data_IF_075546841714
#
_entry.id   IF_075546841714
#
_cell.length_a   1.000
_cell.length_b   1.000
_cell.length_c   1.000
_cell.angle_alpha   90.00
_cell.angle_beta   90.00
_cell.angle_gamma   90.00
#
_symmetry.space_group_name_H-M   'P 1'
#
loop_
_entity.id
_entity.type
_entity.pdbx_description
1 polymer ?
#
# COMPACT_ATOMS: atom_id res chain seq x y z
N UNK A 1 -18.94 -29.74 0.75
CA UNK A 1 -18.94 -28.38 0.51
C UNK A 1 -17.49 -27.63 0.84
N UNK A 2 -16.75 -26.92 -0.59
CA UNK A 2 -15.36 -27.00 -0.16
C UNK A 2 -15.30 -25.35 0.46
N UNK A 3 -15.10 -25.31 1.71
CA UNK A 3 -14.83 -23.92 2.83
C UNK A 3 -13.60 -23.19 2.01
N UNK A 4 -12.89 -23.74 1.73
CA UNK A 4 -11.70 -22.87 1.01
C UNK A 4 -12.18 -21.91 0.29
N UNK A 5 -12.86 -22.55 -0.78
CA UNK A 5 -13.76 -21.72 -2.39
C UNK A 5 -14.41 -21.03 -1.54
N UNK A 6 -14.93 -20.77 -0.58
CA UNK A 6 -16.15 -19.75 -0.20
C UNK A 6 -15.49 -19.35 0.88
N UNK A 7 -14.57 -19.35 1.44
CA UNK A 7 -13.72 -18.10 2.13
C UNK A 7 -13.17 -17.14 1.36
N UNK A 8 -12.39 -17.21 0.03
CA UNK A 8 -11.04 -16.51 -0.72
C UNK A 8 -12.42 -15.61 -1.28
N UNK A 9 -13.36 -15.06 -1.66
CA UNK A 9 -13.75 -13.97 -1.73
C UNK A 9 -14.26 -13.10 -0.33
N UNK A 10 -14.47 -13.33 0.37
CA UNK A 10 -14.41 -12.79 1.83
C UNK A 10 -12.77 -12.46 2.36
N UNK A 11 -12.43 -13.08 2.21
CA UNK A 11 -10.77 -12.98 2.10
C UNK A 11 -9.97 -11.62 1.22
N UNK A 12 -10.64 -11.88 -0.43
CA UNK A 12 -10.23 -10.35 -1.21
C UNK A 12 -10.81 -9.31 -0.70
N UNK A 13 -12.00 -9.56 -0.39
CA UNK A 13 -12.62 -7.74 0.23
C UNK A 13 -12.13 -7.41 1.94
N UNK A 14 -11.47 -8.34 2.74
CA UNK A 14 -10.73 -8.11 3.64
C UNK A 14 -9.63 -7.40 3.26
N UNK A 15 -8.45 -7.81 2.54
CA UNK A 15 -7.62 -7.44 2.12
C UNK A 15 -7.73 -5.82 1.24
N UNK A 16 -8.46 -5.70 0.21
CA UNK A 16 -8.96 -4.64 -0.38
C UNK A 16 -9.31 -3.55 0.52
N UNK A 17 -9.88 -3.83 1.87
CA UNK A 17 -10.86 -2.73 2.58
C UNK A 17 -9.17 -2.17 3.28
N UNK A 18 -8.07 -3.23 3.61
CA UNK A 18 -7.19 -3.12 4.25
C UNK A 18 -6.02 -1.90 3.62
N UNK A 19 -5.91 -2.54 2.66
CA UNK A 19 -4.98 -1.56 1.50
C UNK A 19 -5.76 -0.50 1.05
N UNK A 20 -7.00 0.52 1.42
CA UNK A 20 -7.28 1.50 1.17
C UNK A 20 -7.30 2.45 2.77
N UNK A 21 -7.13 1.91 4.09
CA UNK A 21 -6.59 2.38 4.92
C UNK A 21 -5.20 2.62 4.83
N UNK A 22 -4.16 1.63 4.60
CA UNK A 22 -2.99 1.76 4.20
C UNK A 22 -2.81 2.54 3.23
N UNK A 23 -3.27 2.91 2.29
CA UNK A 23 -3.14 4.23 0.86
C UNK A 23 -2.83 5.39 1.85
N UNK A 24 -4.49 5.41 2.59
CA UNK A 24 -4.24 6.78 2.93
C UNK A 24 -3.28 7.21 4.31
N UNK A 25 -2.78 6.34 5.30
CA UNK A 25 -2.07 7.01 5.79
C UNK A 25 -0.89 6.96 5.53
N UNK A 26 -0.79 6.33 4.61
CA UNK A 26 0.92 6.22 3.30
C UNK A 26 0.67 7.90 2.81
N UNK A 27 -0.60 8.02 2.41
CA UNK A 27 -0.53 9.40 1.46
C UNK A 27 -0.67 10.46 2.81
N UNK A 28 -0.11 10.17 3.54
CA UNK A 28 -1.20 11.35 4.76
C UNK A 28 -0.37 10.91 6.09
N UNK A 29 1.04 10.90 6.10
CA UNK A 29 1.41 10.54 7.47
C UNK A 29 0.83 11.14 8.83
N UNK A 30 0.55 12.26 8.99
CA UNK A 30 -0.13 12.91 10.17
C UNK A 30 -1.66 11.79 10.47
N UNK A 31 -1.88 10.79 9.57
CA UNK A 31 -2.77 9.73 10.28
C UNK A 31 -2.16 8.40 10.27
N UNK A 32 -0.92 8.32 10.45
CA UNK A 32 -0.10 6.68 10.48
C UNK A 32 -1.32 6.00 11.66
N UNK A 33 -0.99 6.64 13.12
CA UNK A 33 -1.45 6.26 14.19
C UNK A 33 -2.80 6.08 14.28
N UNK A 34 -3.75 6.77 13.49
CA UNK A 34 -4.95 6.67 13.44
C UNK A 34 -5.87 4.95 13.55
N UNK A 35 -6.88 4.48 14.30
CA UNK A 35 -7.56 3.63 13.75
C UNK A 35 -8.39 3.24 12.38
N UNK A 36 -8.69 2.56 12.19
CA UNK A 36 -9.62 2.59 10.90
C UNK A 36 -10.83 3.55 11.14
N UNK A 37 -11.69 3.51 12.21
CA UNK A 37 -12.28 3.92 12.75
C UNK A 37 -12.24 5.33 12.69
N UNK A 38 -10.86 5.72 13.49
CA UNK A 38 -11.15 7.48 13.29
C UNK A 38 -10.46 7.94 12.00
N UNK A 39 -9.71 7.07 10.67
CA UNK A 39 -10.16 7.53 10.00
C UNK A 39 -10.92 8.19 9.08
N UNK A 40 -11.96 7.20 9.60
CA UNK A 40 -13.47 7.44 9.01
C UNK A 40 -14.21 8.23 9.15
N UNK A 41 -14.19 8.68 10.79
CA UNK A 41 -14.40 9.98 11.75
C UNK A 41 -13.48 11.33 10.29
N UNK A 42 -12.44 10.78 11.24
CA UNK A 42 -11.79 11.86 10.77
C UNK A 42 -12.33 12.71 8.54
N UNK A 43 -13.07 11.71 7.68
CA UNK A 43 -13.20 12.47 6.94
C UNK A 43 -14.63 12.52 6.71
N UNK A 44 -15.57 11.99 8.15
CA UNK A 44 -16.94 12.19 8.14
C UNK A 44 -17.64 11.55 7.31
N UNK A 45 -17.15 10.10 7.20
CA UNK A 45 -17.53 9.07 6.24
C UNK A 45 -18.63 7.56 7.41
N UNK A 46 -19.14 7.47 6.51
CA UNK A 46 -19.90 6.01 7.34
C UNK A 46 -19.62 4.84 6.78
N UNK A 47 -19.06 4.69 5.33
CA UNK A 47 -18.71 3.75 4.80
C UNK A 47 -17.15 3.83 3.83
N UNK A 48 -16.64 2.59 4.19
CA UNK A 48 -15.37 2.64 3.52
C UNK A 48 -15.16 2.75 1.97
N UNK A 49 -16.44 2.79 1.26
CA UNK A 49 -16.55 2.79 -0.01
C UNK A 49 -16.08 3.98 -0.65
N UNK A 50 -16.78 5.19 0.24
CA UNK A 50 -16.81 6.45 -0.20
C UNK A 50 -14.96 7.06 -0.15
N UNK A 51 -14.40 6.66 0.54
CA UNK A 51 -12.75 6.43 0.93
C UNK A 51 -11.80 5.87 -0.41
N UNK A 52 -12.75 4.59 -0.98
CA UNK A 52 -12.02 3.93 -2.07
C UNK A 52 -12.45 5.12 -3.32
N UNK A 53 -13.71 5.82 -3.61
CA UNK A 53 -13.26 6.95 -4.38
C UNK A 53 -11.94 8.00 -4.01
N UNK A 54 -12.10 8.35 -2.74
CA UNK A 54 -10.55 9.31 -2.89
C UNK A 54 -9.64 9.10 -3.19
N UNK A 55 -8.89 7.12 -2.99
CA UNK A 55 -7.93 6.69 -2.94
C UNK A 55 -7.95 6.70 -4.94
N UNK A 56 -8.47 6.44 -5.58
CA UNK A 56 -8.61 6.24 -7.01
C UNK A 56 -7.93 7.48 -7.57
N UNK A 57 -8.52 8.63 -7.10
CA UNK A 57 -8.47 10.01 -7.18
C UNK A 57 -7.28 10.58 -7.04
N UNK A 58 -6.73 10.12 -6.12
CA UNK A 58 -5.04 10.08 -5.32
C UNK A 58 -4.19 9.55 -6.37
N UNK A 59 -4.63 8.12 -6.70
CA UNK A 59 -3.61 7.26 -7.65
C UNK A 59 -3.52 8.13 -9.35
N UNK A 60 -4.71 8.38 -9.64
CA UNK A 60 -5.01 8.82 -10.84
C UNK A 60 -4.43 10.07 -10.83
N UNK A 61 -4.35 11.37 -9.93
CA UNK A 61 -3.46 12.32 -10.34
C UNK A 61 -1.58 12.01 -9.68
N UNK A 62 -1.51 10.72 -9.19
CA UNK A 62 0.04 10.94 -9.12
C UNK A 62 0.10 10.07 -10.52
N UNK A 63 -0.46 9.08 -11.04
CA UNK A 63 -0.30 8.67 -12.11
C UNK A 63 0.06 9.59 -12.95
N UNK A 64 -0.65 10.00 -13.23
CA UNK A 64 -0.67 11.71 -14.28
C UNK A 64 0.40 12.34 -14.18
N UNK A 65 0.84 12.88 -13.27
CA UNK A 65 2.00 13.26 -13.06
C UNK A 65 3.39 12.93 -13.11
N UNK A 66 3.54 11.50 -13.26
CA UNK A 66 4.73 11.08 -13.41
C UNK A 66 5.84 12.13 -14.67
N UNK A 67 4.84 12.46 -15.45
CA UNK A 67 5.64 13.29 -16.44
C UNK A 67 5.38 15.08 -16.29
N UNK A 68 5.05 15.54 -14.75
CA UNK A 68 5.24 17.06 -14.72
C UNK A 68 5.97 17.38 -13.11
N UNK A 69 5.59 16.32 -12.10
CA UNK A 69 6.10 16.58 -10.71
C UNK A 69 7.62 16.31 -10.25
N UNK A 70 8.29 16.57 -10.92
CA UNK A 70 9.57 16.50 -10.18
C UNK A 70 10.57 16.84 -9.51
N UNK A 71 9.55 18.00 -9.28
CA UNK A 71 10.46 19.40 -8.49
C UNK A 71 9.83 19.75 -7.23
N UNK A 72 8.66 19.17 -6.15
CA UNK A 72 8.40 18.87 -5.54
C UNK A 72 8.24 18.13 -4.39
N UNK A 73 8.75 16.65 -4.70
CA UNK A 73 9.05 15.31 -4.35
C UNK A 73 10.08 15.64 -3.15
N UNK A 74 10.71 16.35 -3.00
CA UNK A 74 11.81 16.34 -1.44
C UNK A 74 11.12 16.78 -0.39
N UNK A 75 9.87 17.50 -0.54
CA UNK A 75 8.99 18.11 0.94
C UNK A 75 8.00 16.74 1.17
N UNK A 76 7.76 15.46 -0.23
CA UNK A 76 6.80 14.62 0.40
C UNK A 76 7.48 13.06 1.50
N UNK A 77 6.97 13.10 2.29
CA UNK A 77 8.06 12.39 3.51
C UNK A 77 6.69 10.93 3.14
N UNK A 78 6.95 10.76 2.00
CA UNK A 78 5.95 9.82 1.54
C UNK A 78 6.55 8.78 0.05
N UNK A 79 6.52 7.50 0.01
CA UNK A 79 6.52 6.64 -1.17
C UNK A 79 6.01 6.96 -1.94
N UNK A 80 5.89 6.79 -3.09
CA UNK A 80 4.58 6.86 -4.39
C UNK A 80 5.08 5.86 -5.41
N UNK A 81 6.06 4.45 -4.92
CA UNK A 81 6.23 3.72 -5.90
C UNK A 81 4.59 2.58 -5.79
N UNK A 82 4.14 2.33 -7.18
CA UNK A 82 3.03 1.51 -7.60
C UNK A 82 3.43 0.38 -8.31
N UNK A 83 2.14 -0.51 -7.67
CA UNK A 83 2.64 -2.17 -8.98
C UNK A 83 2.22 -2.20 -9.68
N UNK A 84 2.52 -2.86 -10.89
CA UNK A 84 1.32 -3.66 -12.08
C UNK A 84 0.33 -3.57 -11.94
N UNK A 85 -0.41 -2.97 -10.87
CA UNK A 85 -2.32 -3.81 -10.34
C UNK A 85 -2.43 -2.70 -10.18
N UNK A 86 -1.70 -1.07 -10.01
CA UNK A 86 -2.22 0.16 -9.47
C UNK A 86 -1.74 0.13 -8.26
N UNK A 87 -1.60 -0.56 -7.24
CA UNK A 87 -1.36 -0.56 -5.93
C UNK A 87 -0.22 -0.06 -5.29
N UNK A 88 -0.05 0.96 -4.39
CA UNK A 88 0.78 1.36 -3.49
C UNK A 88 1.72 0.15 -2.70
N UNK A 89 3.22 0.00 -3.41
CA UNK A 89 4.22 -1.07 -2.86
C UNK A 89 4.63 -0.52 -1.41
N UNK A 90 4.29 -1.88 -0.54
CA UNK A 90 4.84 -1.78 0.65
C UNK A 90 6.09 -1.34 0.63
N UNK A 91 6.52 -0.38 1.47
CA UNK A 91 7.68 0.33 1.89
C UNK A 91 8.18 0.05 3.03
N UNK A 92 8.83 -1.18 3.30
CA UNK A 92 10.18 -1.70 4.70
C UNK A 92 10.82 -1.06 4.85
N UNK A 93 11.00 0.03 6.36
CA UNK A 93 11.92 0.75 6.78
C UNK A 93 13.15 0.54 7.06
N UNK A 94 12.98 -1.06 7.59
CA UNK A 94 14.21 -2.04 7.82
C UNK A 94 14.73 -3.06 7.30
N UNK A 95 15.92 -2.98 6.71
CA UNK A 95 16.38 -4.12 5.75
C UNK A 95 15.93 -5.04 6.24
N UNK A 96 16.41 -5.82 7.79
CA UNK A 96 15.70 -6.76 8.30
C UNK A 96 14.01 -7.25 8.12
N UNK A 97 13.49 -6.45 8.50
CA UNK A 97 11.98 -6.57 8.22
C UNK A 97 12.00 -7.41 6.93
N UNK A 98 12.21 -6.48 5.85
CA UNK A 98 12.44 -6.97 4.37
C UNK A 98 12.40 -8.38 3.84
N UNK A 99 14.09 -8.56 4.77
CA UNK A 99 14.52 -9.80 4.12
C UNK A 99 13.83 -11.19 5.23
N UNK A 100 13.04 -10.80 6.35
CA UNK A 100 12.08 -11.69 7.03
C UNK A 100 11.10 -11.86 6.21
N UNK A 101 10.22 -11.29 5.38
CA UNK A 101 9.23 -11.24 4.84
C UNK A 101 9.51 -11.83 3.42
N UNK A 102 10.83 -12.20 2.85
CA UNK A 102 11.02 -12.25 1.57
C UNK A 102 11.64 -14.00 2.09
N UNK A 103 12.00 -14.28 2.84
CA UNK A 103 11.95 -15.03 3.73
C UNK A 103 10.39 -15.80 3.53
N UNK A 104 9.76 -15.62 4.85
CA UNK A 104 8.24 -15.87 5.12
C UNK A 104 7.45 -16.33 3.60
N UNK A 105 7.74 -15.36 2.25
CA UNK A 105 7.15 -15.48 1.11
C UNK A 105 7.65 -16.72 0.35
N UNK A 106 8.81 -16.75 0.63
CA UNK A 106 9.79 -18.51 -0.11
C UNK A 106 9.16 -19.54 1.03
N UNK A 107 9.11 -19.43 1.60
CA UNK A 107 8.50 -20.71 2.64
C UNK A 107 7.41 -21.16 2.69
N UNK A 108 5.99 -19.43 2.82
CA UNK A 108 4.94 -19.96 2.58
C UNK A 108 4.55 -20.26 0.88
N UNK A 109 5.11 -19.83 0.13
CA UNK A 109 4.74 -19.50 -1.41
C UNK A 109 5.59 -20.19 -2.43
N UNK A 110 6.55 -20.61 -1.74
CA UNK A 110 7.73 -20.83 -3.19
C UNK A 110 8.25 -19.40 -3.86
N UNK A 111 8.06 -18.83 -3.49
CA UNK A 111 8.33 -17.36 -4.79
C UNK A 111 9.27 -16.67 -3.91
N UNK A 112 10.44 -17.11 -4.72
CA UNK A 112 11.72 -15.56 -4.39
C UNK A 112 11.47 -14.12 -5.15
N UNK A 113 11.68 -13.85 -3.68
CA UNK A 113 12.12 -12.36 -3.90
C UNK A 113 13.16 -11.56 -4.23
N UNK A 114 13.20 -10.29 -4.42
CA UNK A 114 14.61 -9.48 -4.66
C UNK A 114 14.05 -8.16 -3.64
N UNK A 115 15.22 -7.52 -2.76
CA UNK A 115 14.63 -6.22 -2.30
C UNK A 115 15.54 -5.17 -3.06
N UNK A 116 15.03 -4.20 -3.40
CA UNK A 116 15.64 -2.83 -3.97
C UNK A 116 15.23 -1.33 -3.06
N UNK A 117 16.14 -0.77 -2.93
CA UNK A 117 15.69 0.39 -2.29
C UNK A 117 14.54 1.60 -2.76
N UNK A 118 14.02 2.40 -2.13
CA UNK A 118 12.97 2.93 -2.87
C UNK A 118 13.27 4.13 -3.17
N UNK A 119 13.10 4.63 -4.44
CA UNK A 119 13.54 5.79 -4.91
C UNK A 119 13.15 7.05 -4.92
N UNK A 120 12.08 7.45 -3.92
CA UNK A 120 11.50 8.21 -3.18
C UNK A 120 11.97 8.44 -1.99
N UNK A 121 11.88 7.50 -0.92
CA UNK A 121 12.37 7.57 0.58
C UNK A 121 13.08 6.26 0.91
N UNK A 122 14.03 6.88 1.98
CA UNK A 122 14.90 5.74 2.70
C UNK A 122 14.07 4.22 3.26
N UNK A 123 14.02 3.17 2.43
CA UNK A 123 13.39 2.17 2.92
C UNK A 123 13.38 1.18 1.37
N UNK A 124 12.63 -0.37 1.71
CA UNK A 124 13.18 -1.00 0.86
C UNK A 124 11.17 -1.75 0.34
N UNK A 125 11.91 -2.05 -1.04
CA UNK A 125 10.70 -2.67 -2.09
C UNK A 125 11.03 -3.86 -2.03
N UNK A 126 9.65 -4.68 -2.07
CA UNK A 126 9.88 -6.23 -2.58
C UNK A 126 9.69 -5.81 -4.19
N UNK A 127 10.30 -7.02 -4.70
CA UNK A 127 9.87 -7.36 -6.57
C UNK A 127 10.04 -8.61 -6.48
N UNK A 128 9.41 -9.24 -7.44
CA UNK A 128 10.04 -10.63 -8.59
C UNK A 128 10.92 -10.03 -8.55
N UNK A 129 12.52 -11.09 -8.96
CA UNK A 129 13.50 -11.29 -9.66
C UNK A 129 13.46 -10.98 -11.18
#
# INVERSE_FOLDING_TARGET
>A
MNLKKTLKPIKKKIIKRDNIFRTIKHVYPHLSDLTQKEILDYYELKVVKDLELHVEKIKDRLLKSENSYKESIDKIDACFCIDSHGDFKYLYLDKKEALQQIEYTYKSKGIKLKFYTCPYKSGWHLAKP
#
